data_IF_597176857014
#
_entry.id   IF_597176857014
#
_cell.length_a   1.000
_cell.length_b   1.000
_cell.length_c   1.000
_cell.angle_alpha   90.00
_cell.angle_beta   90.00
_cell.angle_gamma   90.00
#
_symmetry.space_group_name_H-M   'P 1'
#
loop_
_entity.id
_entity.type
_entity.pdbx_description
1 polymer ?
#
# COMPACT_ATOMS: atom_id res chain seq x y z
N UNK A 1 -31.45 -5.67 -23.26
CA UNK A 1 -31.02 -4.30 -23.80
C UNK A 1 -29.95 -4.28 -24.58
N UNK A 2 -29.72 -4.31 -26.07
CA UNK A 2 -29.37 -3.69 -26.71
C UNK A 2 -29.30 -2.51 -27.49
N UNK A 3 -28.49 -1.58 -27.48
CA UNK A 3 -28.10 -0.80 -28.12
C UNK A 3 -27.51 -0.58 -29.18
N UNK A 4 -29.05 -0.56 -30.48
CA UNK A 4 -28.29 -0.39 -31.75
C UNK A 4 -27.87 1.06 -32.30
N UNK A 5 -26.39 0.94 -32.42
CA UNK A 5 -25.95 1.55 -33.79
C UNK A 5 -26.52 2.59 -34.70
N UNK A 6 -26.93 3.98 -34.61
CA UNK A 6 -27.40 4.41 -36.00
C UNK A 6 -26.52 4.96 -36.86
N UNK A 7 -26.01 3.86 -37.94
CA UNK A 7 -25.80 4.84 -39.00
C UNK A 7 -26.82 5.88 -39.75
N UNK A 8 -26.13 6.89 -40.14
CA UNK A 8 -26.44 8.30 -40.72
C UNK A 8 -26.97 7.87 -42.41
N UNK A 9 -27.91 8.06 -42.88
CA UNK A 9 -28.37 7.93 -44.27
C UNK A 9 -28.26 9.28 -44.80
N UNK A 10 -28.28 9.04 -46.02
CA UNK A 10 -28.69 10.33 -47.06
C UNK A 10 -27.42 11.39 -46.83
N UNK A 11 -26.70 12.02 -48.17
CA UNK A 11 -27.75 11.89 -49.46
C UNK A 11 -26.54 12.34 -50.06
N UNK A 12 -26.91 11.45 -51.31
CA UNK A 12 -26.39 11.71 -53.19
C UNK A 12 -27.21 12.88 -53.31
N UNK A 13 -26.43 14.08 -53.15
CA UNK A 13 -26.77 14.98 -54.30
C UNK A 13 -26.32 14.85 -55.73
N UNK A 14 -26.95 13.97 -56.71
CA UNK A 14 -27.09 14.25 -57.96
C UNK A 14 -27.16 15.37 -58.46
N UNK A 15 -26.71 16.77 -58.69
CA UNK A 15 -26.66 17.83 -59.34
C UNK A 15 -26.92 17.77 -61.08
N UNK A 16 -28.17 17.76 -61.42
CA UNK A 16 -28.65 17.37 -62.57
C UNK A 16 -28.48 18.84 -62.77
N UNK A 17 -27.25 18.96 -63.86
CA UNK A 17 -27.22 20.01 -64.78
C UNK A 17 -28.81 20.31 -66.19
N UNK A 18 -29.67 20.05 -65.80
CA UNK A 18 -30.27 20.31 -66.56
C UNK A 18 -30.79 21.44 -66.94
N UNK A 19 -30.42 22.45 -67.95
CA UNK A 19 -31.31 23.77 -68.49
C UNK A 19 -30.97 24.90 -67.89
N UNK A 20 -30.17 25.52 -68.84
CA UNK A 20 -30.96 27.04 -68.82
C UNK A 20 -30.51 26.94 -70.45
N UNK A 21 -31.45 26.48 -71.25
CA UNK A 21 -32.01 27.11 -73.12
C UNK A 21 -32.73 28.36 -72.82
N UNK A 22 -31.96 29.63 -72.37
CA UNK A 22 -32.60 30.94 -73.20
C UNK A 22 -32.83 31.08 -74.55
N UNK A 23 -34.22 30.28 -75.05
CA UNK A 23 -34.85 30.89 -76.34
C UNK A 23 -35.56 32.44 -75.71
N UNK A 24 -34.45 33.41 -75.99
CA UNK A 24 -35.10 34.76 -75.66
C UNK A 24 -35.49 34.78 -77.59
N UNK A 25 -36.40 35.01 -78.05
CA UNK A 25 -36.28 35.64 -79.28
C UNK A 25 -36.57 36.90 -79.56
N UNK A 26 -36.24 37.55 -80.59
CA UNK A 26 -36.24 38.88 -80.92
C UNK A 26 -35.19 39.69 -80.83
N UNK A 27 -34.06 39.64 -80.52
CA UNK A 27 -33.37 40.81 -80.88
C UNK A 27 -31.93 40.56 -81.67
N UNK A 28 -31.85 41.42 -82.84
CA UNK A 28 -30.73 41.39 -83.38
C UNK A 28 -29.10 41.39 -82.80
N UNK A 29 -28.97 39.86 -81.34
CA UNK A 29 -27.84 40.35 -80.84
C UNK A 29 -26.51 41.12 -81.33
N UNK A 30 -26.11 42.12 -81.09
CA UNK A 30 -24.92 42.66 -81.98
C UNK A 30 -24.00 42.37 -81.43
N UNK A 31 -22.91 40.85 -81.87
CA UNK A 31 -21.47 40.42 -81.79
C UNK A 31 -20.69 41.49 -80.66
N UNK A 32 -20.17 41.10 -79.77
CA UNK A 32 -19.37 41.95 -78.97
C UNK A 32 -18.11 42.40 -79.36
N UNK A 33 -18.15 44.04 -79.76
CA UNK A 33 -16.95 44.25 -80.51
C UNK A 33 -15.29 44.01 -80.32
N UNK A 34 -15.65 43.93 -78.59
CA UNK A 34 -14.50 43.41 -77.89
C UNK A 34 -15.00 42.12 -77.31
N UNK A 35 -13.04 41.40 -77.36
CA UNK A 35 -13.06 40.09 -77.11
C UNK A 35 -13.81 40.13 -75.67
N UNK A 36 -14.32 38.79 -75.39
CA UNK A 36 -14.89 38.80 -73.88
C UNK A 36 -13.55 37.92 -73.30
N UNK A 37 -13.41 38.56 -71.75
CA UNK A 37 -12.23 38.76 -71.03
C UNK A 37 -11.85 36.54 -70.61
N UNK A 38 -11.30 36.16 -71.19
CA UNK A 38 -10.67 34.50 -71.14
C UNK A 38 -11.59 34.25 -69.53
N UNK A 39 -12.42 33.60 -69.19
CA UNK A 39 -12.37 33.00 -67.96
C UNK A 39 -11.22 32.44 -67.32
N UNK A 40 -11.25 32.83 -65.82
CA UNK A 40 -9.94 32.33 -65.27
C UNK A 40 -9.97 31.27 -64.84
N UNK A 41 -8.93 30.58 -65.34
CA UNK A 41 -8.50 28.78 -64.72
C UNK A 41 -8.08 28.58 -63.71
N UNK A 42 -9.15 27.84 -63.25
CA UNK A 42 -9.45 27.36 -61.81
C UNK A 42 -8.44 26.30 -62.02
N UNK A 43 -6.96 26.38 -61.57
CA UNK A 43 -5.73 25.22 -61.76
C UNK A 43 -6.56 24.18 -60.47
N UNK A 44 -6.72 23.32 -60.59
CA UNK A 44 -7.22 22.18 -59.35
C UNK A 44 -6.02 21.40 -59.42
N UNK A 45 -5.52 21.57 -58.64
CA UNK A 45 -4.48 21.08 -58.05
C UNK A 45 -4.82 19.27 -57.74
N UNK A 46 -5.13 18.67 -58.64
CA UNK A 46 -5.51 17.38 -58.16
C UNK A 46 -4.01 16.72 -57.89
N UNK A 47 -4.44 15.58 -56.97
CA UNK A 47 -2.71 14.84 -56.61
C UNK A 47 -2.35 13.78 -57.42
N UNK A 48 -0.89 13.55 -58.17
CA UNK A 48 -0.47 13.12 -58.65
C UNK A 48 -0.78 11.27 -58.08
N UNK A 49 -0.89 10.43 -58.77
CA UNK A 49 -0.94 9.06 -58.38
C UNK A 49 -0.05 8.54 -57.27
N UNK A 50 1.54 9.16 -57.73
CA UNK A 50 2.42 8.61 -56.65
C UNK A 50 2.50 9.46 -55.33
N UNK A 51 1.85 10.86 -55.24
CA UNK A 51 1.65 11.81 -54.19
C UNK A 51 0.35 10.93 -53.17
N UNK A 52 -1.00 10.31 -53.89
CA UNK A 52 -1.38 9.29 -53.43
C UNK A 52 -0.80 8.48 -52.43
N UNK A 53 -0.18 7.67 -53.27
CA UNK A 53 0.42 6.70 -52.63
C UNK A 53 1.42 6.61 -51.50
N UNK A 54 2.23 7.98 -51.58
CA UNK A 54 3.09 8.40 -50.46
C UNK A 54 2.10 9.21 -49.13
N UNK A 55 0.90 9.47 -49.26
CA UNK A 55 0.44 9.77 -48.42
C UNK A 55 -0.69 9.05 -48.23
N UNK A 56 -0.80 7.69 -48.77
CA UNK A 56 -1.32 6.36 -48.17
C UNK A 56 0.14 5.84 -47.23
N UNK A 57 1.04 5.77 -47.50
CA UNK A 57 1.97 5.23 -47.14
C UNK A 57 2.62 6.09 -45.22
N UNK A 58 2.49 7.15 -45.85
CA UNK A 58 2.74 8.34 -44.37
C UNK A 58 1.52 8.41 -43.61
N UNK A 59 0.12 8.34 -43.97
CA UNK A 59 -0.79 8.17 -42.86
C UNK A 59 -0.76 6.65 -42.07
N UNK A 60 -0.28 5.66 -43.11
CA UNK A 60 -0.27 3.82 -42.23
C UNK A 60 0.96 4.24 -41.35
N UNK A 61 2.01 4.76 -41.68
CA UNK A 61 2.88 4.85 -40.49
C UNK A 61 2.92 6.22 -39.36
N UNK A 62 2.94 6.97 -39.54
CA UNK A 62 2.55 8.07 -38.75
C UNK A 62 1.00 6.99 -37.63
N UNK A 63 0.07 6.89 -38.46
CA UNK A 63 -0.73 6.36 -37.37
C UNK A 63 -0.78 4.92 -36.68
N UNK A 64 0.09 4.04 -37.27
CA UNK A 64 0.47 3.27 -36.58
C UNK A 64 1.59 3.36 -35.35
N UNK A 65 2.34 4.37 -34.97
CA UNK A 65 2.79 5.47 -34.35
C UNK A 65 2.24 6.03 -33.37
N UNK A 66 1.27 6.72 -33.63
CA UNK A 66 0.69 7.09 -32.60
C UNK A 66 -0.75 6.21 -32.04
N UNK A 67 -0.71 5.16 -32.63
CA UNK A 67 -1.89 3.98 -32.01
C UNK A 67 -0.76 3.10 -30.87
N UNK A 68 0.63 3.29 -31.40
CA UNK A 68 1.88 2.74 -30.30
C UNK A 68 1.66 3.61 -29.32
N UNK A 69 1.88 4.06 -29.45
CA UNK A 69 2.07 5.70 -28.58
C UNK A 69 0.90 6.16 -27.57
N UNK A 70 -0.34 6.33 -28.00
CA UNK A 70 -1.79 6.18 -26.98
C UNK A 70 -1.58 4.59 -26.53
N UNK A 71 -1.18 4.03 -26.56
CA UNK A 71 -1.05 2.09 -25.83
C UNK A 71 -0.68 2.59 -25.24
N UNK A 72 0.77 3.22 -25.05
CA UNK A 72 1.46 3.78 -24.20
C UNK A 72 1.61 4.47 -23.05
N UNK A 73 1.17 5.33 -23.55
CA UNK A 73 0.11 6.70 -22.88
C UNK A 73 -0.97 6.27 -22.20
N UNK A 74 -1.99 5.36 -22.57
CA UNK A 74 -3.23 4.52 -21.69
C UNK A 74 -2.69 4.04 -21.07
N UNK A 75 -2.03 2.68 -20.99
CA UNK A 75 -0.84 1.94 -19.87
C UNK A 75 -0.53 3.10 -18.76
N UNK A 76 0.36 3.96 -19.03
CA UNK A 76 1.39 5.18 -18.30
C UNK A 76 -0.39 6.03 -17.31
N UNK A 77 -1.07 6.81 -18.22
CA UNK A 77 -2.16 6.49 -17.54
C UNK A 77 -3.01 6.07 -16.54
N UNK A 78 -3.26 4.97 -16.84
CA UNK A 78 -3.66 4.03 -15.72
C UNK A 78 -3.50 3.80 -14.87
N UNK A 79 -2.04 3.50 -14.88
CA UNK A 79 -0.34 3.44 -13.90
C UNK A 79 -1.32 4.77 -12.80
N UNK A 80 -0.43 5.54 -13.02
CA UNK A 80 -1.27 7.19 -12.42
C UNK A 80 -2.47 7.07 -11.81
N UNK A 81 -3.77 6.74 -12.56
CA UNK A 81 -4.89 7.05 -11.69
C UNK A 81 -5.02 5.55 -10.89
N UNK A 82 -4.17 4.56 -10.76
CA UNK A 82 -4.09 3.61 -9.66
C UNK A 82 -3.64 4.30 -8.64
N UNK A 83 -1.78 4.95 -8.83
CA UNK A 83 -1.22 5.39 -7.90
C UNK A 83 -1.95 6.45 -7.04
N UNK A 84 -2.86 7.45 -7.77
CA UNK A 84 -3.58 8.41 -7.27
C UNK A 84 -4.69 8.08 -6.51
N UNK A 85 -5.36 7.14 -6.48
CA UNK A 85 -6.11 6.08 -6.04
C UNK A 85 -5.83 5.60 -4.33
N UNK A 86 -4.66 4.96 -5.00
CA UNK A 86 -3.76 4.82 -3.73
C UNK A 86 -3.87 5.34 -2.69
N UNK A 87 -2.83 6.55 -3.35
CA UNK A 87 -2.56 7.77 -2.53
C UNK A 87 -3.43 8.46 -1.83
N UNK A 88 -4.81 8.74 -2.36
CA UNK A 88 -6.07 9.07 -1.70
C UNK A 88 -6.74 8.24 -0.71
N UNK A 89 -6.46 7.04 -1.06
CA UNK A 89 -6.31 5.68 0.08
C UNK A 89 -5.50 6.13 1.58
N UNK A 90 -4.64 5.92 0.92
CA UNK A 90 -3.48 6.44 2.30
C UNK A 90 -3.75 7.34 2.81
N UNK A 91 -4.04 8.67 1.83
CA UNK A 91 -4.77 9.94 2.45
C UNK A 91 -5.80 9.90 3.83
N UNK A 92 -6.62 8.77 3.05
CA UNK A 92 -8.09 8.83 4.02
C UNK A 92 -7.61 7.62 5.17
N UNK A 93 -6.92 6.81 5.37
CA UNK A 93 -6.98 6.04 5.98
C UNK A 93 -6.10 6.51 7.47
N UNK A 94 -4.65 7.41 6.47
CA UNK A 94 -4.03 7.72 8.09
C UNK A 94 -4.54 8.86 8.64
N UNK A 95 -4.08 9.02 9.89
CA UNK A 95 -4.86 9.49 10.86
C UNK A 95 -3.68 10.51 11.11
N UNK A 96 -4.01 12.12 10.71
CA UNK A 96 -3.02 13.16 11.08
C UNK A 96 -1.98 13.40 12.65
N UNK A 97 -2.97 13.10 13.44
CA UNK A 97 -2.04 13.10 14.85
C UNK A 97 -1.28 12.28 15.61
N UNK A 98 -0.72 10.91 14.31
CA UNK A 98 0.23 9.92 14.05
C UNK A 98 1.07 10.80 13.44
N UNK A 99 2.62 10.64 13.96
CA UNK A 99 3.38 10.98 13.82
C UNK A 99 4.27 9.78 12.50
N UNK A 100 4.07 9.97 11.40
CA UNK A 100 4.48 8.71 10.24
C UNK A 100 5.84 8.60 9.97
N UNK A 101 6.78 9.40 10.15
CA UNK A 101 7.91 9.71 9.59
C UNK A 101 9.22 8.67 10.35
N UNK A 102 8.88 8.73 12.12
CA UNK A 102 9.61 8.19 12.44
C UNK A 102 8.91 6.49 12.75
N UNK A 103 7.70 6.62 12.83
CA UNK A 103 6.59 4.84 13.03
C UNK A 103 6.69 4.26 12.21
N UNK A 104 6.92 4.55 10.83
CA UNK A 104 6.96 3.91 9.90
C UNK A 104 8.41 3.40 9.58
N UNK A 105 9.64 4.03 10.25
CA UNK A 105 11.24 3.44 10.23
C UNK A 105 10.71 2.63 11.14
N UNK A 106 9.80 2.53 12.16
CA UNK A 106 10.34 1.37 13.47
C UNK A 106 9.88 0.10 13.12
N UNK A 107 8.46 0.35 12.10
CA UNK A 107 7.84 -0.62 11.95
C UNK A 107 8.85 -1.35 10.98
N UNK A 108 9.69 -0.47 10.03
CA UNK A 108 10.57 -1.30 9.17
C UNK A 108 11.73 -2.01 9.89
N UNK A 109 12.30 -1.54 10.94
CA UNK A 109 13.33 -2.06 11.36
C UNK A 109 12.76 -3.08 12.15
N UNK A 110 11.84 -3.14 12.62
CA UNK A 110 11.40 -4.22 14.23
C UNK A 110 10.97 -5.63 12.90
N UNK A 111 10.37 -5.13 11.30
CA UNK A 111 10.13 -6.25 10.20
C UNK A 111 11.61 -6.59 9.47
N UNK A 112 12.67 -6.29 9.74
CA UNK A 112 13.63 -6.81 9.37
C UNK A 112 14.24 -7.34 10.50
N UNK A 113 14.20 -6.91 11.69
CA UNK A 113 14.73 -7.07 12.53
C UNK A 113 14.35 -8.71 12.89
N UNK A 114 13.11 -9.12 12.51
CA UNK A 114 12.62 -10.32 12.75
C UNK A 114 12.97 -11.37 11.74
N UNK A 115 13.47 -10.38 10.29
CA UNK A 115 14.46 -11.50 9.22
C UNK A 115 15.43 -12.02 10.08
N UNK A 116 16.33 -11.44 10.35
CA UNK A 116 17.24 -11.77 11.11
C UNK A 116 17.02 -12.59 12.50
N UNK A 117 15.69 -12.63 12.96
CA UNK A 117 15.65 -13.53 14.08
C UNK A 117 15.28 -14.80 13.32
N UNK A 118 14.95 -14.95 12.31
CA UNK A 118 14.22 -16.17 11.88
C UNK A 118 15.44 -16.77 11.03
N UNK A 119 16.98 -16.55 10.84
CA UNK A 119 18.12 -16.89 10.04
C UNK A 119 18.36 -17.89 10.28
N UNK A 120 18.03 -18.29 11.55
CA UNK A 120 18.60 -20.21 11.74
C UNK A 120 17.39 -21.04 12.22
N UNK A 121 16.03 -20.44 12.35
CA UNK A 121 15.22 -21.45 12.75
C UNK A 121 14.35 -21.70 11.37
N UNK A 122 13.52 -22.79 11.38
CA UNK A 122 12.54 -23.72 10.33
C UNK A 122 11.54 -22.55 9.10
N UNK A 123 11.87 -23.20 8.10
CA UNK A 123 11.30 -22.46 6.95
C UNK A 123 9.92 -22.40 6.87
N UNK A 124 8.90 -22.54 8.00
CA UNK A 124 7.55 -22.22 8.19
C UNK A 124 7.78 -21.09 9.19
N UNK A 125 8.38 -20.43 10.36
CA UNK A 125 9.16 -19.53 10.84
C UNK A 125 9.51 -18.25 9.98
N UNK A 126 10.68 -18.58 9.32
CA UNK A 126 11.08 -17.61 8.27
C UNK A 126 10.09 -17.51 7.48
N UNK A 127 9.10 -17.51 7.20
CA UNK A 127 7.69 -16.88 6.64
C UNK A 127 6.88 -16.29 6.87
N UNK A 128 6.62 -16.76 8.47
CA UNK A 128 5.84 -16.18 9.13
C UNK A 128 6.11 -14.91 10.00
N UNK A 129 7.12 -15.14 10.70
CA UNK A 129 7.45 -14.54 11.57
C UNK A 129 7.79 -13.24 11.12
N UNK A 130 8.56 -12.57 9.89
CA UNK A 130 8.20 -10.93 9.45
C UNK A 130 6.95 -10.75 8.57
N UNK A 131 6.08 -11.09 8.44
CA UNK A 131 4.84 -10.28 8.22
C UNK A 131 3.77 -10.49 9.40
N UNK A 132 4.14 -11.19 10.45
CA UNK A 132 3.59 -11.18 11.96
C UNK A 132 4.41 -10.25 12.41
N UNK A 133 5.41 -9.83 12.78
CA UNK A 133 6.28 -8.57 13.02
C UNK A 133 5.59 -7.41 12.99
N UNK A 134 5.77 -7.45 11.14
CA UNK A 134 4.74 -6.35 10.40
C UNK A 134 3.52 -5.79 11.01
N UNK A 135 2.80 -6.40 10.93
CA UNK A 135 1.62 -6.06 12.13
C UNK A 135 1.32 -6.26 13.11
N UNK A 136 2.21 -6.26 13.90
CA UNK A 136 2.16 -6.22 15.72
C UNK A 136 2.97 -5.16 15.71
N UNK A 137 3.74 -4.73 15.07
CA UNK A 137 4.89 -3.52 14.98
C UNK A 137 3.75 -2.32 14.32
N UNK A 138 2.92 -2.76 13.36
CA UNK A 138 2.23 -1.77 12.83
C UNK A 138 0.74 -1.47 13.82
N UNK A 139 0.34 -2.31 14.63
CA UNK A 139 -0.56 -1.89 15.78
C UNK A 139 -0.22 -0.97 16.91
N UNK A 140 1.34 -1.53 17.17
CA UNK A 140 2.02 -0.52 18.38
C UNK A 140 2.37 0.46 17.82
N UNK A 141 3.22 0.64 16.81
CA UNK A 141 3.78 2.03 16.35
C UNK A 141 2.41 3.12 16.04
N UNK A 142 1.77 2.48 15.33
CA UNK A 142 0.30 3.25 14.56
C UNK A 142 -1.27 2.63 14.82
N UNK A 143 -1.53 2.46 15.68
CA UNK A 143 -2.63 2.44 16.54
C UNK A 143 -3.93 2.83 15.98
N UNK A 144 -4.06 4.07 15.80
CA UNK A 144 -5.19 4.61 14.74
C UNK A 144 -5.42 4.20 13.35
N UNK A 145 -4.20 4.04 12.39
CA UNK A 145 -4.04 3.68 11.32
C UNK A 145 -4.36 2.21 11.30
N UNK A 146 -3.45 1.42 11.93
CA UNK A 146 -4.25 0.38 12.26
C UNK A 146 -5.65 -0.18 12.19
N UNK A 147 -6.49 0.78 13.01
CA UNK A 147 -7.92 0.38 13.28
C UNK A 147 -8.45 0.89 12.22
N UNK A 148 -8.40 1.85 11.72
CA UNK A 148 -8.88 2.64 10.43
C UNK A 148 -8.72 1.84 8.81
N UNK A 149 -7.54 0.83 8.88
CA UNK A 149 -7.56 -0.81 7.93
C UNK A 149 -8.31 -1.51 8.30
N UNK A 150 -8.27 -1.83 9.77
CA UNK A 150 -9.37 -2.69 9.59
C UNK A 150 -10.55 -2.68 9.29
N UNK A 151 -10.99 -1.24 9.70
CA UNK A 151 -12.14 -1.32 9.57
C UNK A 151 -12.88 -1.02 8.06
N UNK A 152 -11.63 -0.25 7.52
CA UNK A 152 -12.12 -0.49 5.97
C UNK A 152 -12.39 -2.07 5.38
N UNK A 153 -11.22 -2.77 5.61
CA UNK A 153 -10.98 -4.18 5.46
C UNK A 153 -12.38 -5.05 5.74
N UNK A 154 -12.99 -4.69 7.07
CA UNK A 154 -14.36 -5.23 7.47
C UNK A 154 -15.31 -4.73 6.31
N UNK A 155 -15.34 -3.48 5.85
CA UNK A 155 -16.79 -2.68 5.08
C UNK A 155 -16.01 -3.18 3.43
N UNK A 156 -14.82 -4.00 3.37
CA UNK A 156 -14.57 -4.57 1.92
C UNK A 156 -15.20 -5.86 2.36
N UNK A 157 -14.99 -6.79 3.49
CA UNK A 157 -15.70 -8.12 3.62
C UNK A 157 -17.03 -7.89 3.42
N UNK A 158 -17.87 -7.21 4.07
CA UNK A 158 -19.36 -6.92 4.40
C UNK A 158 -19.39 -6.71 2.65
N UNK A 159 -19.12 -5.88 1.84
CA UNK A 159 -19.75 -5.48 0.62
C UNK A 159 -19.64 -6.84 -0.32
N UNK A 160 -18.47 -7.27 -0.79
CA UNK A 160 -17.81 -8.35 -1.46
C UNK A 160 -18.11 -9.72 -1.12
N UNK A 161 -17.93 -10.00 0.38
CA UNK A 161 -17.75 -11.40 0.87
C UNK A 161 -18.44 -11.72 2.18
N UNK A 162 -19.84 -11.37 2.21
CA UNK A 162 -20.54 -11.22 3.44
C UNK A 162 -20.71 -12.91 4.08
N UNK A 163 -20.25 -13.41 3.31
CA UNK A 163 -20.15 -15.17 4.59
C UNK A 163 -19.08 -15.34 5.29
N UNK A 164 -17.39 -14.32 5.03
CA UNK A 164 -16.73 -14.41 5.62
C UNK A 164 -16.65 -13.29 6.85
N UNK A 165 -17.24 -12.11 6.11
CA UNK A 165 -17.89 -10.91 7.38
C UNK A 165 -17.64 -11.74 8.49
N UNK A 166 -19.08 -12.65 8.40
CA UNK A 166 -19.70 -13.05 9.46
C UNK A 166 -18.82 -14.08 10.20
N UNK A 167 -18.07 -14.94 9.45
CA UNK A 167 -17.14 -15.87 10.14
C UNK A 167 -16.21 -14.69 11.08
N UNK A 168 -15.79 -13.71 10.15
CA UNK A 168 -14.66 -13.02 10.97
C UNK A 168 -15.03 -11.97 11.85
N UNK A 169 -16.67 -11.68 12.04
CA UNK A 169 -17.28 -11.16 13.42
C UNK A 169 -17.75 -11.98 14.67
N UNK A 170 -17.90 -13.26 14.08
CA UNK A 170 -17.82 -14.28 15.08
C UNK A 170 -16.40 -14.70 15.94
N UNK A 171 -15.47 -14.74 14.73
CA UNK A 171 -14.30 -14.71 15.41
C UNK A 171 -13.30 -13.77 15.98
N UNK A 172 -13.91 -12.67 15.98
CA UNK A 172 -13.44 -11.63 16.87
C UNK A 172 -14.59 -11.65 18.30
N UNK A 173 -15.39 -11.79 18.59
CA UNK A 173 -15.78 -11.84 19.36
C UNK A 173 -15.64 -12.93 20.43
N UNK A 174 -14.90 -13.92 19.95
CA UNK A 174 -14.75 -15.51 20.62
C UNK A 174 -13.34 -14.86 20.79
N UNK A 175 -12.04 -14.63 20.65
CA UNK A 175 -11.10 -13.77 20.75
C UNK A 175 -10.74 -12.58 21.76
N UNK A 176 -11.95 -11.86 21.69
CA UNK A 176 -12.07 -10.31 22.76
C UNK A 176 -12.97 -11.35 24.22
N UNK A 177 -13.93 -12.22 24.17
CA UNK A 177 -14.07 -13.11 25.21
C UNK A 177 -12.88 -13.67 26.00
N UNK A 178 -11.90 -14.86 24.75
CA UNK A 178 -10.90 -15.45 25.38
C UNK A 178 -9.95 -14.72 26.04
N UNK A 179 -9.90 -13.44 25.25
CA UNK A 179 -9.10 -12.02 26.34
C UNK A 179 -9.35 -11.72 27.48
N UNK A 180 -10.42 -11.45 27.69
CA UNK A 180 -11.20 -11.41 28.62
C UNK A 180 -11.30 -12.25 30.14
N UNK A 181 -11.47 -13.98 29.80
CA UNK A 181 -10.86 -15.34 29.85
C UNK A 181 -9.71 -14.92 30.75
N UNK A 182 -8.47 -14.91 29.87
CA UNK A 182 -7.48 -15.28 30.56
C UNK A 182 -6.70 -13.63 31.33
N UNK A 183 -7.64 -12.73 31.51
CA UNK A 183 -6.91 -10.95 32.20
C UNK A 183 -7.72 -11.64 33.14
N UNK A 184 -8.95 -12.34 33.11
CA UNK A 184 -9.35 -12.57 34.45
C UNK A 184 -9.06 -13.94 34.83
N UNK A 185 -8.93 -14.42 34.63
CA UNK A 185 -7.86 -16.50 35.18
C UNK A 185 -6.35 -15.38 35.87
N UNK A 186 -6.28 -14.21 35.01
CA UNK A 186 -4.98 -13.98 35.65
C UNK A 186 -4.78 -13.23 36.97
N UNK A 187 -5.90 -12.81 36.87
CA UNK A 187 -6.08 -12.09 38.16
C UNK A 187 -6.47 -12.68 39.43
N UNK A 188 -7.18 -13.52 38.73
CA UNK A 188 -7.31 -14.96 39.93
C UNK A 188 -6.41 -16.24 40.32
N UNK A 189 -5.79 -15.99 39.35
CA UNK A 189 -4.42 -17.13 39.73
C UNK A 189 -3.46 -16.26 40.80
N UNK A 190 -3.46 -14.71 40.12
CA UNK A 190 -3.03 -14.25 41.26
C UNK A 190 -3.13 -13.98 42.85
N UNK A 191 -4.35 -13.89 42.98
CA UNK A 191 -5.40 -14.15 44.29
C UNK A 191 -5.18 -15.58 44.88
N UNK A 192 -5.18 -16.33 43.98
CA UNK A 192 -5.23 -18.02 44.32
C UNK A 192 -3.77 -18.52 44.57
N UNK A 193 -2.71 -17.95 44.26
CA UNK A 193 -1.27 -18.63 44.77
C UNK A 193 -0.97 -17.64 45.47
N UNK A 194 -1.80 -16.42 46.49
CA UNK A 194 -1.30 -15.78 47.40
C UNK A 194 -1.72 -16.74 48.70
N UNK A 195 -3.15 -17.53 48.46
CA UNK A 195 -3.81 -18.01 49.14
C UNK A 195 -3.23 -19.75 48.82
N UNK A 196 -2.94 -20.39 48.07
CA UNK A 196 -2.37 -21.50 47.93
C UNK A 196 -0.88 -21.43 48.63
N UNK A 197 -0.23 -20.64 48.56
CA UNK A 197 1.05 -20.22 49.19
C UNK A 197 0.96 -20.35 50.38
N UNK A 198 0.11 -19.68 51.57
CA UNK A 198 -0.24 -19.58 52.65
C UNK A 198 -0.94 -21.13 52.92
N UNK A 199 -1.84 -21.70 52.49
CA UNK A 199 -2.50 -23.10 52.89
C UNK A 199 -1.54 -24.29 52.72
N UNK A 200 -0.85 -24.08 51.73
CA UNK A 200 0.66 -24.86 51.73
C UNK A 200 1.35 -24.34 52.74
N UNK A 201 1.82 -23.11 53.27
CA UNK A 201 2.75 -23.22 54.57
C UNK A 201 2.36 -23.45 55.78
N UNK A 202 0.89 -23.50 56.13
CA UNK A 202 -0.29 -23.82 56.80
C UNK A 202 -0.24 -25.27 57.26
N UNK A 203 -0.36 -26.23 56.32
CA UNK A 203 -0.44 -27.61 56.36
C UNK A 203 0.83 -28.07 56.72
N UNK A 204 2.22 -27.82 55.84
CA UNK A 204 3.13 -27.87 56.57
C UNK A 204 3.51 -27.61 57.81
N UNK A 205 3.22 -26.68 58.10
CA UNK A 205 3.33 -26.25 59.83
C UNK A 205 2.52 -27.61 60.51
N UNK A 206 1.08 -27.82 60.01
CA UNK A 206 0.57 -28.32 60.80
C UNK A 206 1.07 -30.15 61.16
N UNK A 207 1.68 -30.03 59.99
CA UNK A 207 2.25 -31.47 59.86
C UNK A 207 3.50 -31.73 60.33
N UNK A 208 4.05 -30.64 60.20
CA UNK A 208 5.42 -30.92 60.38
C UNK A 208 5.77 -30.11 61.89
N UNK A 209 4.97 -29.86 62.81
CA UNK A 209 4.56 -28.42 63.70
C UNK A 209 5.90 -27.44 64.32
N UNK A 210 6.60 -27.46 62.48
CA UNK A 210 7.49 -26.55 62.61
C UNK A 210 6.93 -25.13 62.39
N UNK A 211 6.88 -23.86 63.27
CA UNK A 211 6.59 -22.46 62.74
C UNK A 211 6.98 -21.37 61.63
N UNK A 212 7.28 -22.14 60.30
CA UNK A 212 7.96 -21.78 59.35
C UNK A 212 6.80 -20.59 58.85
N UNK A 213 5.78 -20.15 59.39
CA UNK A 213 5.03 -19.03 58.86
C UNK A 213 5.43 -17.72 59.34
N UNK A 214 6.34 -18.11 60.69
CA UNK A 214 6.51 -16.98 61.65
C UNK A 214 8.12 -16.32 61.46
N UNK A 215 8.91 -17.53 60.85
CA UNK A 215 10.63 -17.14 60.23
C UNK A 215 10.10 -16.58 58.89
N UNK A 216 9.49 -17.06 58.02
CA UNK A 216 9.29 -17.03 56.67
C UNK A 216 8.64 -15.23 56.33
N UNK A 217 7.89 -14.67 57.52
CA UNK A 217 7.45 -13.54 57.45
C UNK A 217 8.72 -12.47 57.99
N UNK A 218 9.42 -12.99 58.23
CA UNK A 218 10.57 -12.28 58.89
C UNK A 218 11.70 -11.87 57.19
N UNK A 219 11.58 -13.17 56.59
CA UNK A 219 12.07 -12.57 55.76
C UNK A 219 12.07 -12.38 54.42
N UNK A 220 10.45 -12.20 54.05
CA UNK A 220 9.68 -11.45 53.21
C UNK A 220 9.88 -9.95 53.18
N UNK A 221 10.65 -9.19 53.87
CA UNK A 221 10.74 -8.03 54.00
C UNK A 221 12.57 -7.94 53.31
N UNK A 222 13.05 -8.59 53.55
CA UNK A 222 14.18 -8.76 52.79
C UNK A 222 14.46 -9.01 51.03
N UNK A 223 13.56 -10.27 50.99
CA UNK A 223 13.48 -10.21 49.91
C UNK A 223 12.36 -9.71 48.70
N UNK A 224 11.58 -9.19 49.38
CA UNK A 224 11.19 -8.02 48.71
C UNK A 224 12.13 -6.78 48.36
N UNK A 225 12.69 -6.73 49.07
CA UNK A 225 13.46 -5.02 49.01
C UNK A 225 15.19 -6.05 47.95
N UNK A 226 15.09 -7.14 48.13
CA UNK A 226 16.23 -7.71 47.30
C UNK A 226 15.51 -7.72 45.92
N UNK A 227 14.21 -8.38 45.54
CA UNK A 227 14.19 -8.15 44.05
C UNK A 227 13.46 -6.90 43.55
N UNK A 228 13.24 -5.69 44.63
CA UNK A 228 13.10 -4.86 43.96
C UNK A 228 14.61 -4.38 43.42
N UNK A 229 15.79 -4.59 44.14
CA UNK A 229 17.34 -4.37 44.26
C UNK A 229 17.34 -4.50 42.73
N UNK A 230 17.15 -6.42 42.55
CA UNK A 230 17.80 -7.37 41.79
C UNK A 230 16.87 -6.29 40.19
N UNK A 231 15.38 -5.89 40.00
CA UNK A 231 14.80 -5.43 39.11
C UNK A 231 15.55 -4.25 38.99
N UNK A 232 15.73 -3.40 39.80
CA UNK A 232 16.46 -2.34 39.40
C UNK A 232 17.89 -2.43 38.92
N UNK A 233 18.93 -3.17 39.11
CA UNK A 233 20.08 -3.84 38.98
C UNK A 233 19.98 -4.24 37.24
N UNK A 234 19.03 -5.09 36.67
CA UNK A 234 18.71 -5.43 35.90
C UNK A 234 18.70 -4.49 35.08
N UNK A 235 17.40 -3.35 35.49
CA UNK A 235 16.88 -2.19 34.11
C UNK A 235 18.27 -1.25 34.23
N UNK A 236 19.00 -1.05 34.78
CA UNK A 236 20.35 -0.61 35.02
C UNK A 236 21.70 -1.09 34.47
N UNK A 237 21.43 -2.68 34.28
CA UNK A 237 22.51 -2.98 33.38
C UNK A 237 22.32 -3.29 32.07
N UNK A 238 20.59 -3.31 31.89
CA UNK A 238 20.13 -3.45 30.42
C UNK A 238 20.50 -1.69 29.49
N UNK A 239 20.11 -0.91 30.30
CA UNK A 239 20.52 0.50 30.13
C UNK A 239 22.13 0.77 29.82
N UNK A 240 23.02 0.28 30.86
CA UNK A 240 24.59 0.13 30.48
C UNK A 240 24.70 -0.47 28.84
N UNK A 241 23.88 -1.67 28.43
CA UNK A 241 24.20 -2.33 27.81
C UNK A 241 24.02 -2.00 26.49
N UNK A 242 23.02 -1.21 26.77
CA UNK A 242 22.21 -0.34 25.93
C UNK A 242 23.53 0.68 25.17
N UNK A 243 23.55 1.20 26.37
CA UNK A 243 24.35 2.40 26.01
C UNK A 243 25.94 2.05 25.51
N UNK A 244 26.66 1.09 25.78
CA UNK A 244 27.47 0.58 25.21
C UNK A 244 27.50 0.19 23.92
N UNK A 245 26.71 -0.46 23.30
CA UNK A 245 25.88 -0.97 22.08
C UNK A 245 26.17 0.54 21.29
N UNK A 246 25.48 1.45 22.05
CA UNK A 246 25.09 2.75 20.85
C UNK A 246 26.63 3.87 20.57
N UNK A 247 27.34 2.97 21.87
CA UNK A 247 28.63 4.08 21.67
C UNK A 247 30.07 3.00 20.75
N UNK A 248 29.84 1.45 20.92
CA UNK A 248 30.94 0.81 19.97
C UNK A 248 29.92 1.76 18.35
N UNK A 249 29.11 1.28 18.41
CA UNK A 249 28.23 1.72 17.06
C UNK A 249 28.60 3.34 16.33
N UNK A 250 28.99 4.22 16.97
CA UNK A 250 29.66 5.49 16.88
C UNK A 250 31.32 5.46 16.61
N UNK A 251 31.98 4.62 17.19
CA UNK A 251 33.11 4.53 17.33
C UNK A 251 33.69 3.65 15.86
N UNK A 252 33.32 2.89 15.86
CA UNK A 252 33.26 1.56 14.38
C UNK A 252 32.93 2.53 13.39
N UNK A 253 32.48 3.91 13.15
CA UNK A 253 31.95 4.81 11.84
C UNK A 253 33.92 6.07 11.74
N UNK A 254 33.92 5.87 12.89
CA UNK A 254 35.48 7.09 12.86
C UNK A 254 36.58 6.69 12.40
N UNK A 255 36.85 5.47 11.53
CA UNK A 255 38.50 5.36 11.53
C UNK A 255 38.53 5.14 9.97
N UNK A 256 39.37 6.01 9.45
CA UNK A 256 39.56 5.43 7.64
C UNK A 256 40.19 4.74 7.55
N UNK A 257 39.52 3.62 6.55
CA UNK A 257 39.96 2.71 5.59
C UNK A 257 41.43 3.22 4.62
N UNK A 258 42.61 2.88 5.51
CA UNK A 258 44.05 2.43 5.07
C UNK A 258 43.70 1.69 3.90
N UNK A 259 43.92 1.86 2.79
CA UNK A 259 43.98 0.61 1.51
C UNK A 259 45.44 0.16 1.52
N UNK A 260 45.59 -1.40 1.90
CA UNK A 260 47.36 -2.06 0.89
C UNK A 260 47.15 -2.55 -0.59
N UNK A 261 47.99 -1.66 -0.70
CA UNK A 261 48.62 -2.17 -2.36
C UNK A 261 48.99 -3.04 -2.61
N UNK A 262 48.47 -4.40 -3.02
CA UNK A 262 49.53 -5.39 -3.41
C UNK A 262 50.20 -5.24 -4.85
N UNK A 263 51.58 -5.29 -4.56
CA UNK A 263 52.16 -5.04 -5.56
C UNK A 263 52.37 -6.29 -6.66
N UNK A 264 51.80 -6.25 -8.01
CA UNK A 264 52.33 -7.48 -8.66
C UNK A 264 53.36 -8.31 -8.68
N UNK A 265 53.52 -9.55 -8.47
CA UNK A 265 54.12 -9.85 -9.40
C UNK A 265 53.31 -11.11 -9.84
#
# INVERSE_FOLDING_TARGET
>A
MFRAIRLPRRTLLTTAAAGVVISSGLDREKLPIYPTPNPPILLVDSPSSLEQQIGVARRTVVGTYDNAYSKVQDVVSNWIGVEKAVENRIKSLHDPTEPLTPSLLYVGVATLSSTIFTRTRSLPTRFLLPPTFLVLSLNYFLPKTSTNISTYLTSLEETYLPSVAEKHAIGRAHTAMTWERIKDFTQESREKFGEGVRDAVKNVEGWTGLKLGETLRVQKSEAVEVVVGVTKKVEEKVEEAVAKSFVEEKTAVDKPKEVPVKRLV
#
